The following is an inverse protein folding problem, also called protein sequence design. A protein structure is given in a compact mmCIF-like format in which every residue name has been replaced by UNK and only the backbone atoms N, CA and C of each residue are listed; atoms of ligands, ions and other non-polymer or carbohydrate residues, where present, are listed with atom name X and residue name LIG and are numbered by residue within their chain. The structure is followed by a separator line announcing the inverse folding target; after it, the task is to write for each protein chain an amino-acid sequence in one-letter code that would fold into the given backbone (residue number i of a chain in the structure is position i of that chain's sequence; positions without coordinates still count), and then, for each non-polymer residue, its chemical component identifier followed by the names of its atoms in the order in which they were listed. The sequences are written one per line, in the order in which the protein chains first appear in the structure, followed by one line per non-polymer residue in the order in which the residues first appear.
data_IF_569329892457
#
_entry.id   IF_569329892457
#
_cell.length_a   1.000
_cell.length_b   1.000
_cell.length_c   1.000
_cell.angle_alpha   90.00
_cell.angle_beta   90.00
_cell.angle_gamma   90.00
#
_symmetry.space_group_name_H-M   'P 1'
#
loop_
_entity.id
_entity.type
_entity.pdbx_description
1 polymer ?
#
# COMPACT_ATOMS: atom_id res chain seq x y z
N UNK A 1 -42.45 -40.92 42.01
CA UNK A 1 -40.61 -40.70 42.00
C UNK A 1 -41.30 -40.12 40.26
N UNK A 2 -40.48 -38.87 40.31
CA UNK A 2 -40.61 -38.44 38.88
C UNK A 2 -39.38 -37.50 38.78
N UNK A 3 -38.17 -38.35 38.23
CA UNK A 3 -36.96 -37.50 37.88
C UNK A 3 -37.18 -35.87 36.72
N UNK A 4 -36.77 -34.69 37.40
CA UNK A 4 -36.67 -33.98 35.69
C UNK A 4 -35.05 -34.59 34.66
N UNK A 5 -35.70 -34.44 33.81
CA UNK A 5 -34.00 -34.05 32.51
C UNK A 5 -33.93 -32.86 32.50
N UNK A 6 -32.94 -32.33 32.99
CA UNK A 6 -32.35 -31.46 32.66
C UNK A 6 -31.72 -31.05 31.06
N UNK A 7 -32.17 -30.19 30.42
CA UNK A 7 -32.53 -30.16 28.76
C UNK A 7 -31.00 -28.69 29.00
N UNK A 8 -29.97 -29.08 29.02
CA UNK A 8 -29.17 -28.80 29.28
C UNK A 8 -28.38 -27.67 27.21
N UNK A 9 -29.21 -26.69 26.90
CA UNK A 9 -28.79 -25.92 26.12
C UNK A 9 -27.79 -24.91 25.95
N UNK A 10 -26.65 -25.96 24.98
CA UNK A 10 -25.75 -25.71 24.28
C UNK A 10 -25.44 -24.27 23.23
N UNK A 11 -25.84 -23.38 23.87
CA UNK A 11 -25.96 -21.97 22.89
C UNK A 11 -24.04 -21.86 22.24
N UNK A 12 -24.56 -22.33 20.88
CA UNK A 12 -23.05 -22.07 20.44
C UNK A 12 -23.28 -20.83 20.11
N UNK A 13 -22.68 -20.10 19.99
CA UNK A 13 -21.58 -18.48 19.93
C UNK A 13 -21.12 -18.66 18.65
N UNK A 14 -21.92 -18.24 17.37
CA UNK A 14 -21.33 -18.50 16.49
C UNK A 14 -20.54 -17.01 16.31
N UNK A 15 -19.52 -16.65 16.64
CA UNK A 15 -18.34 -15.93 16.63
C UNK A 15 -18.16 -15.51 15.23
N UNK A 16 -18.58 -14.30 14.28
CA UNK A 16 -18.33 -14.25 13.20
C UNK A 16 -17.39 -13.89 13.10
N UNK A 17 -16.23 -14.60 11.44
CA UNK A 17 -14.97 -14.87 11.30
C UNK A 17 -14.04 -13.29 11.31
N UNK A 18 -13.36 -12.66 12.13
CA UNK A 18 -12.73 -11.33 11.69
C UNK A 18 -12.54 -11.57 10.33
N UNK A 19 -12.78 -10.87 9.51
CA UNK A 19 -12.76 -10.62 8.21
C UNK A 19 -11.51 -9.73 8.22
N UNK A 20 -10.30 -9.98 7.26
CA UNK A 20 -9.18 -9.53 7.07
C UNK A 20 -9.35 -8.05 6.35
N UNK A 21 -9.45 -7.23 7.50
CA UNK A 21 -9.88 -5.29 6.48
C UNK A 21 -8.09 -5.52 5.68
N UNK A 22 -9.12 -4.60 4.22
CA UNK A 22 -8.74 -4.60 3.13
C UNK A 22 -8.82 -2.73 3.25
N UNK A 23 -7.43 -2.40 2.52
CA UNK A 23 -7.59 -0.93 1.84
C UNK A 23 -8.66 -0.60 1.00
N UNK A 24 -9.17 0.55 1.25
CA UNK A 24 -10.35 1.43 0.74
C UNK A 24 -9.87 1.52 -0.78
N UNK A 25 -10.84 0.90 -1.41
CA UNK A 25 -10.65 1.16 -3.12
C UNK A 25 -11.85 2.38 -3.77
N UNK A 26 -10.36 3.28 -3.98
CA UNK A 26 -10.74 4.30 -5.02
C UNK A 26 -11.59 4.18 -6.27
N UNK A 27 -12.26 5.41 -6.83
CA UNK A 27 -12.93 4.98 -7.61
C UNK A 27 -12.12 4.79 -9.20
N UNK A 28 -12.11 3.98 -10.10
CA UNK A 28 -11.46 3.76 -10.82
C UNK A 28 -11.26 5.65 -12.41
N UNK A 29 -10.00 5.63 -12.28
CA UNK A 29 -9.30 6.71 -13.26
C UNK A 29 -8.34 7.76 -12.90
N UNK A 30 -8.41 8.62 -12.92
CA UNK A 30 -7.41 9.53 -12.62
C UNK A 30 -7.42 10.64 -11.61
N UNK A 31 -6.79 10.40 -10.39
CA UNK A 31 -6.37 10.57 -9.50
C UNK A 31 -5.33 12.06 -9.26
N UNK A 32 -5.29 12.95 -9.09
CA UNK A 32 -4.57 13.74 -8.14
C UNK A 32 -4.20 13.72 -7.07
N UNK A 33 -2.79 13.78 -6.87
CA UNK A 33 -2.40 13.84 -5.05
C UNK A 33 -1.68 14.47 -5.00
N UNK A 34 -1.79 15.37 -3.99
CA UNK A 34 -1.16 16.35 -3.60
C UNK A 34 -0.15 16.17 -2.09
N UNK A 35 0.97 16.02 -1.95
CA UNK A 35 1.53 15.78 -1.01
C UNK A 35 2.51 16.57 0.06
N UNK A 36 2.15 16.91 0.94
CA UNK A 36 2.93 18.04 2.01
C UNK A 36 3.47 17.51 3.69
N UNK A 37 4.94 17.77 3.49
CA UNK A 37 5.51 17.72 4.88
C UNK A 37 5.04 18.35 5.81
N UNK A 38 4.64 18.26 7.16
CA UNK A 38 3.77 19.26 8.11
C UNK A 38 4.93 20.03 8.73
N UNK A 39 6.43 19.50 8.72
CA UNK A 39 7.18 20.55 9.77
C UNK A 39 7.76 21.69 8.90
N UNK A 40 7.68 21.24 8.02
CA UNK A 40 8.57 22.39 6.92
C UNK A 40 7.54 22.99 5.86
N UNK A 41 7.34 24.73 6.36
CA UNK A 41 6.89 25.44 5.81
C UNK A 41 7.32 26.16 4.27
N UNK A 42 8.60 25.91 4.32
CA UNK A 42 9.40 25.90 3.12
C UNK A 42 8.93 24.57 1.63
N UNK A 43 8.84 23.72 2.18
CA UNK A 43 8.71 22.66 1.03
C UNK A 43 7.04 22.55 0.60
N UNK A 44 7.24 22.96 -1.03
CA UNK A 44 6.47 22.88 -2.17
C UNK A 44 5.52 21.80 -2.32
N UNK A 45 3.93 21.51 -1.65
CA UNK A 45 3.26 20.58 -2.05
C UNK A 45 3.65 20.07 -3.57
N UNK A 46 4.19 18.69 -3.10
CA UNK A 46 3.85 18.26 -4.62
C UNK A 46 3.01 17.21 -5.14
N UNK A 47 2.73 17.41 -6.33
CA UNK A 47 1.31 16.67 -6.71
C UNK A 47 2.27 15.79 -7.65
N UNK A 48 1.29 14.16 -8.09
CA UNK A 48 1.08 13.39 -8.81
C UNK A 48 0.10 12.93 -9.31
N UNK A 49 -0.19 12.26 -10.23
CA UNK A 49 -1.32 11.89 -10.93
C UNK A 49 -1.17 10.67 -11.15
N UNK A 50 -2.11 9.92 -10.35
CA UNK A 50 -2.13 8.38 -10.75
C UNK A 50 -3.56 7.82 -11.60
N UNK A 51 -3.42 7.28 -12.53
CA UNK A 51 -4.45 6.28 -13.27
C UNK A 51 -4.52 4.94 -12.49
N UNK A 52 -5.57 4.61 -12.01
CA UNK A 52 -5.99 3.31 -11.21
C UNK A 52 -7.01 3.13 -11.56
N UNK A 53 -7.12 1.48 -11.46
CA UNK A 53 -8.38 0.32 -11.51
C UNK A 53 -8.30 -0.25 -10.21
N UNK A 54 -9.63 -0.94 -10.24
CA UNK A 54 -9.44 -1.99 -9.27
C UNK A 54 -8.54 -3.23 -8.91
N UNK A 55 -7.65 -3.66 -10.03
CA UNK A 55 -6.48 -4.11 -9.72
C UNK A 55 -4.88 -3.25 -9.31
N UNK A 56 -4.85 -1.79 -9.40
CA UNK A 56 -3.82 -1.55 -9.03
C UNK A 56 -4.14 -0.34 -8.28
N UNK A 57 -5.25 0.12 -7.93
CA UNK A 57 -5.80 1.05 -6.81
C UNK A 57 -5.14 1.03 -5.17
N UNK A 58 -4.47 -0.29 -4.42
CA UNK A 58 -3.97 -0.48 -3.41
C UNK A 58 -2.71 0.05 -3.41
N UNK A 59 -2.18 -0.14 -4.65
CA UNK A 59 -0.89 -0.39 -4.44
C UNK A 59 -0.17 1.56 -4.72
N UNK A 60 -0.97 1.91 -6.20
CA UNK A 60 -0.99 3.05 -6.29
C UNK A 60 -1.20 4.31 -4.87
N UNK A 61 -2.31 3.92 -4.13
CA UNK A 61 -2.76 4.57 -2.79
C UNK A 61 -1.54 4.52 -1.70
N UNK A 62 -0.66 3.63 -1.64
CA UNK A 62 0.67 3.42 -0.91
C UNK A 62 1.53 3.82 -1.69
N UNK A 63 1.62 4.58 -2.65
CA UNK A 63 2.36 4.29 -3.50
C UNK A 63 3.22 6.01 -2.79
N UNK A 64 2.76 6.88 -2.11
CA UNK A 64 3.16 7.89 -2.00
C UNK A 64 3.67 7.88 -0.20
N UNK A 65 3.72 6.80 -0.06
CA UNK A 65 4.26 6.61 1.32
C UNK A 65 5.48 5.78 1.24
N UNK A 66 6.87 5.97 1.84
CA UNK A 66 8.20 5.81 1.49
C UNK A 66 8.26 4.35 2.20
N UNK A 67 9.04 3.49 1.01
CA UNK A 67 9.46 1.77 1.12
C UNK A 67 8.24 1.19 1.16
N UNK A 68 7.00 1.29 0.61
CA UNK A 68 5.88 0.53 -0.07
C UNK A 68 6.05 -0.61 -0.80
N UNK A 69 6.93 -0.24 -1.22
CA UNK A 69 7.42 -1.43 -2.56
C UNK A 69 8.06 -2.95 -2.09
N UNK A 70 8.44 -2.66 -0.42
CA UNK A 70 8.92 -4.41 -0.15
C UNK A 70 8.64 -4.24 1.42
N UNK A 71 7.58 -4.26 1.12
CA UNK A 71 6.95 -4.95 2.77
C UNK A 71 6.72 -6.27 3.64
N UNK A 72 6.96 -6.74 4.46
CA UNK A 72 6.70 -7.56 4.87
C UNK A 72 5.41 -8.03 6.11
N UNK A 73 5.15 -7.12 6.53
CA UNK A 73 4.00 -6.94 7.45
C UNK A 73 3.04 -5.68 7.15
N UNK A 74 1.67 -5.94 7.45
CA UNK A 74 0.54 -4.88 6.97
C UNK A 74 -0.20 -5.35 8.22
N UNK A 75 -1.04 -3.94 9.01
CA UNK A 75 -2.18 -4.26 9.14
C UNK A 75 -2.91 -3.28 8.85
N UNK A 76 -4.37 -3.51 8.82
CA UNK A 76 -5.03 -2.53 8.55
C UNK A 76 -6.19 -2.46 9.21
N UNK A 77 -6.87 -1.70 10.49
CA UNK A 77 -7.58 -1.37 11.06
C UNK A 77 -8.68 -0.40 10.44
N UNK A 78 -10.28 -0.82 9.73
CA UNK A 78 -11.87 0.45 9.64
C UNK A 78 -12.21 0.64 10.76
N UNK A 79 -12.31 1.75 10.88
CA UNK A 79 -13.56 2.25 11.75
C UNK A 79 -14.08 3.47 11.13
N UNK A 80 -15.56 3.27 10.92
CA UNK A 80 -16.09 4.63 10.70
C UNK A 80 -16.16 5.21 9.13
N UNK A 81 -15.34 4.25 8.90
CA UNK A 81 -14.75 5.05 7.11
C UNK A 81 -13.04 5.33 7.22
N UNK A 82 -12.80 5.32 8.57
CA UNK A 82 -10.79 5.51 8.57
C UNK A 82 -10.71 4.62 8.61
N UNK A 83 -9.30 4.26 8.04
CA UNK A 83 -8.17 3.63 8.00
C UNK A 83 -7.02 3.96 8.55
N UNK A 84 -6.79 2.82 9.53
CA UNK A 84 -5.52 3.07 9.83
C UNK A 84 -4.20 1.76 9.80
N UNK A 85 -3.72 2.22 8.93
CA UNK A 85 -2.69 0.88 8.30
C UNK A 85 -1.30 1.23 9.28
N UNK A 86 -0.49 -0.17 9.32
CA UNK A 86 0.45 0.05 10.07
C UNK A 86 1.63 -0.84 9.04
N UNK A 87 2.71 -0.53 8.73
CA UNK A 87 3.74 -1.67 7.38
C UNK A 87 5.27 -1.88 8.28
N UNK A 88 5.70 -2.91 8.12
CA UNK A 88 6.76 -3.18 8.36
C UNK A 88 7.24 -3.14 6.62
N UNK A 89 8.23 -2.09 6.58
CA UNK A 89 9.15 -2.93 5.15
C UNK A 89 10.71 -2.42 5.03
N UNK A 90 10.99 -2.46 3.81
CA UNK A 90 12.81 -2.21 4.17
C UNK A 90 13.36 -0.97 2.46
N UNK A 91 14.13 -0.75 3.25
CA UNK A 91 14.36 0.25 1.66
C UNK A 91 15.84 0.05 2.28
N UNK A 92 16.76 -0.34 1.05
CA UNK A 92 18.22 -0.80 1.45
C UNK A 92 18.11 -1.00 2.87
N UNK A 93 17.76 -2.50 3.07
CA UNK A 93 18.04 -2.85 4.20
C UNK A 93 17.78 -2.18 5.48
N UNK A 94 17.64 -0.91 5.35
CA UNK A 94 17.11 -0.38 6.56
C UNK A 94 15.62 -0.34 6.60
N UNK A 95 15.19 -0.81 7.62
CA UNK A 95 13.90 -1.28 8.80
C UNK A 95 13.22 -0.11 8.75
N UNK A 96 11.89 0.30 7.80
CA UNK A 96 11.05 1.66 7.84
C UNK A 96 9.48 1.17 8.35
N UNK A 97 9.15 1.46 9.54
CA UNK A 97 7.49 1.08 10.11
C UNK A 97 7.19 2.32 9.44
N UNK A 98 6.34 1.92 9.22
CA UNK A 98 4.67 3.21 8.68
C UNK A 98 3.66 3.15 9.05
N UNK A 99 3.05 4.30 9.51
CA UNK A 99 2.29 4.15 10.44
C UNK A 99 1.18 5.65 9.02
N UNK A 100 0.03 5.21 8.37
CA UNK A 100 -0.91 5.82 7.67
C UNK A 100 -2.55 5.58 8.00
N UNK A 101 -3.02 7.16 8.02
CA UNK A 101 -4.42 7.15 8.43
C UNK A 101 -5.04 7.67 7.10
N UNK A 102 -5.86 7.15 6.88
CA UNK A 102 -6.74 7.51 5.53
C UNK A 102 -8.51 7.80 6.19
N UNK A 103 -8.93 8.72 5.22
CA UNK A 103 -10.64 8.68 5.25
C UNK A 103 -10.82 9.91 4.04
N UNK A 104 -12.17 9.54 3.44
CA UNK A 104 -12.74 10.17 3.00
C UNK A 104 -13.66 9.34 2.00
N UNK A 105 -14.32 10.12 0.72
CA UNK A 105 -15.50 8.89 0.46
C UNK A 105 -14.85 7.96 -0.39
N UNK A 106 -13.55 7.93 -1.36
CA UNK A 106 -12.62 7.33 -2.17
C UNK A 106 -13.15 7.07 -3.23
N UNK A 107 -14.50 7.55 -3.52
CA UNK A 107 -15.29 8.16 -4.88
C UNK A 107 -14.82 9.73 -5.77
N UNK A 108 -14.30 10.53 -4.82
CA UNK A 108 -14.76 11.84 -5.08
C UNK A 108 -13.14 12.24 -4.63
N UNK A 109 -12.69 12.38 -3.74
CA UNK A 109 -11.97 12.80 -2.36
C UNK A 109 -11.33 12.00 -1.53
N UNK A 110 -10.18 12.08 -1.16
CA UNK A 110 -9.86 11.51 0.10
C UNK A 110 -8.64 11.94 0.75
N UNK A 111 -8.38 12.34 1.91
CA UNK A 111 -7.48 12.58 2.90
C UNK A 111 -6.10 11.95 3.77
N UNK A 112 -5.22 11.96 3.52
CA UNK A 112 -4.62 11.26 4.41
C UNK A 112 -3.20 11.23 5.46
N UNK A 113 -3.00 11.10 6.14
CA UNK A 113 -1.48 11.46 6.64
C UNK A 113 -0.63 10.31 6.81
N UNK A 114 0.82 10.17 7.40
CA UNK A 114 2.14 9.12 7.14
C UNK A 114 3.24 9.68 8.49
N UNK A 115 3.32 8.62 9.00
CA UNK A 115 4.81 9.57 9.42
C UNK A 115 5.63 7.78 9.51
N UNK A 116 6.90 8.20 9.15
CA UNK A 116 7.64 6.92 8.51
C UNK A 116 8.66 7.30 9.50
N UNK A 117 9.02 6.13 10.44
CA UNK A 117 10.31 5.63 11.28
C UNK A 117 11.52 5.27 10.64
N UNK A 118 12.27 5.02 10.55
CA UNK A 118 13.73 4.76 9.97
C UNK A 118 14.42 3.93 11.14
N UNK A 119 14.85 2.82 11.07
CA UNK A 119 16.08 1.78 12.14
C UNK A 119 17.09 2.91 12.11
N UNK A 120 17.82 2.85 10.85
CA UNK A 120 18.85 3.95 10.74
C UNK A 120 18.67 5.09 10.62
N UNK A 121 19.51 6.19 10.89
CA UNK A 121 18.97 7.58 10.46
C UNK A 121 19.49 7.49 8.68
N UNK A 122 18.14 8.56 8.71
CA UNK A 122 18.41 8.65 6.77
C UNK A 122 18.74 9.90 6.43
N UNK A 123 19.52 10.45 5.25
CA UNK A 123 19.82 12.30 4.84
C UNK A 123 18.62 12.43 4.94
N UNK A 124 17.48 12.03 4.55
CA UNK A 124 15.98 12.55 3.95
C UNK A 124 15.10 11.92 4.66
N UNK A 125 14.70 12.13 6.10
CA UNK A 125 12.90 12.03 6.43
C UNK A 125 12.24 13.48 6.69
N UNK A 126 10.88 13.35 5.91
CA UNK A 126 10.45 14.43 5.87
C UNK A 126 9.58 14.51 7.13
N UNK A 127 9.50 13.34 7.95
CA UNK A 127 8.56 13.50 8.99
C UNK A 127 6.73 13.33 9.15
N UNK A 128 6.34 13.62 9.81
CA UNK A 128 4.49 13.15 9.57
C UNK A 128 3.95 14.44 8.00
N UNK A 129 4.14 13.45 7.37
CA UNK A 129 3.05 14.08 5.99
C UNK A 129 1.80 14.15 5.79
N UNK A 130 1.31 15.17 5.23
CA UNK A 130 -0.24 15.03 4.90
C UNK A 130 -0.12 14.75 2.88
N UNK A 131 -1.58 14.09 3.03
CA UNK A 131 -1.75 13.70 1.33
C UNK A 131 -3.11 13.97 1.13
N UNK A 132 -3.50 14.70 -0.49
CA UNK A 132 -4.75 14.51 -0.41
C UNK A 132 -5.46 14.31 -1.96
N UNK A 133 -6.22 13.50 -1.90
CA UNK A 133 -6.56 13.20 -3.61
C UNK A 133 -8.10 13.18 -3.83
N UNK A 134 -7.76 13.92 -4.85
CA UNK A 134 -9.45 14.37 -5.79
C UNK A 134 -9.15 13.37 -7.35
N UNK A 135 -10.07 12.93 -7.16
CA UNK A 135 -10.79 12.25 -8.61
C UNK A 135 -10.77 13.55 -9.51
N UNK A 136 -10.11 13.35 -11.00
CA UNK A 136 -10.55 14.33 -12.24
C UNK A 136 -11.20 13.36 -13.21
N UNK A 137 -11.39 12.53 -13.10
CA UNK A 137 -11.97 11.77 -14.44
C UNK A 137 -11.36 10.62 -14.81
N UNK A 138 -11.38 10.27 -16.37
CA UNK A 138 -11.45 9.30 -16.99
C UNK A 138 -9.37 9.37 -17.12
N UNK A 139 -8.64 8.36 -16.70
CA UNK A 139 -7.04 8.50 -17.36
C UNK A 139 -7.30 9.26 -18.67
N UNK A 140 -5.92 10.02 -18.63
CA UNK A 140 -5.65 11.22 -19.96
C UNK A 140 -4.85 10.06 -21.00
N UNK A 141 -4.88 10.33 -21.78
CA UNK A 141 -4.44 9.81 -23.08
C UNK A 141 -2.78 9.27 -22.99
N UNK A 142 -2.98 7.90 -22.89
CA UNK A 142 -1.02 7.26 -23.15
C UNK A 142 -0.84 7.17 -21.55
N UNK A 143 -1.86 7.35 -20.83
CA UNK A 143 -1.55 6.49 -19.29
C UNK A 143 -2.46 5.35 -18.94
N UNK A 144 -1.86 4.06 -18.39
CA UNK A 144 -2.67 3.15 -17.86
C UNK A 144 -2.43 2.72 -17.24
N UNK A 145 -3.64 2.10 -16.00
CA UNK A 145 -3.75 1.73 -14.66
C UNK A 145 -2.20 1.27 -13.98
N UNK A 146 -2.15 1.56 -13.23
CA UNK A 146 -0.54 1.24 -12.74
C UNK A 146 0.31 2.55 -12.95
N UNK A 147 -0.35 3.32 -13.71
CA UNK A 147 1.58 4.65 -13.91
C UNK A 147 0.99 5.83 -13.17
N UNK A 148 2.10 6.33 -12.48
CA UNK A 148 2.10 7.91 -11.78
C UNK A 148 2.79 8.79 -12.75
N UNK A 149 2.36 9.82 -12.68
CA UNK A 149 3.22 10.94 -12.87
C UNK A 149 3.71 11.77 -12.21
N UNK A 150 4.92 12.13 -11.90
CA UNK A 150 5.63 13.06 -11.11
C UNK A 150 5.52 14.57 -11.75
N UNK A 151 5.53 15.77 -10.49
CA UNK A 151 5.83 17.05 -10.83
C UNK A 151 6.55 17.18 -12.22
N UNK A 152 7.53 16.63 -12.24
CA UNK A 152 8.89 16.73 -13.67
C UNK A 152 8.03 16.39 -15.01
N UNK A 153 6.90 15.55 -14.84
CA UNK A 153 6.03 15.26 -16.00
C UNK A 153 6.89 13.32 -16.00
N UNK A 154 7.69 13.19 -15.35
CA UNK A 154 8.18 11.44 -15.65
C UNK A 154 7.15 10.48 -14.73
N UNK A 155 6.62 9.37 -16.13
CA UNK A 155 5.51 8.69 -15.76
C UNK A 155 6.82 7.71 -15.26
N UNK A 156 5.93 6.93 -13.81
CA UNK A 156 6.77 5.75 -12.80
C UNK A 156 5.48 4.42 -13.29
N UNK A 157 5.95 3.03 -13.73
CA UNK A 157 5.41 2.05 -13.56
C UNK A 157 5.00 1.56 -12.59
N UNK A 158 4.41 1.76 -11.60
CA UNK A 158 4.40 1.34 -10.05
C UNK A 158 3.82 -0.51 -9.65
N UNK A 159 2.62 -0.44 -10.99
CA UNK A 159 2.13 -2.42 -11.04
C UNK A 159 3.20 -2.95 -11.15
N UNK A 160 3.84 -2.73 -12.63
CA UNK A 160 4.94 -3.42 -13.01
C UNK A 160 6.02 -3.63 -12.34
N UNK A 161 6.51 -2.97 -11.68
CA UNK A 161 7.83 -3.17 -10.69
C UNK A 161 7.50 -4.12 -9.56
N UNK A 162 6.39 -4.59 -8.98
CA UNK A 162 6.19 -5.98 -8.64
C UNK A 162 5.96 -7.43 -9.46
N UNK A 163 5.42 -7.43 -10.58
CA UNK A 163 5.53 -8.21 -10.83
C UNK A 163 7.12 -9.05 -11.58
N UNK A 164 7.60 -8.14 -11.84
CA UNK A 164 9.43 -8.07 -12.39
C UNK A 164 9.99 -8.76 -10.58
N UNK A 165 9.72 -8.43 -9.61
CA UNK A 165 10.51 -9.01 -8.67
C UNK A 165 10.25 -10.66 -8.31
N UNK A 166 8.82 -10.68 -8.68
CA UNK A 166 8.41 -11.67 -8.69
C UNK A 166 8.67 -13.12 -9.54
N UNK A 167 8.82 -12.47 -10.86
CA UNK A 167 9.79 -13.62 -11.71
C UNK A 167 11.17 -13.64 -11.69
N UNK A 168 11.89 -12.43 -11.12
CA UNK A 168 13.10 -12.97 -10.49
C UNK A 168 13.76 -13.57 -10.02
N UNK A 169 12.82 -14.38 -9.08
CA UNK A 169 13.12 -15.09 -7.95
C UNK A 169 12.97 -16.44 -8.11
N UNK A 170 12.24 -16.65 -9.01
CA UNK A 170 11.78 -17.90 -9.69
C UNK A 170 13.49 -18.47 -11.07
N UNK A 171 14.66 -17.62 -10.87
CA UNK A 171 15.57 -17.98 -11.87
C UNK A 171 17.01 -18.83 -10.96
N UNK A 172 16.35 -19.94 -10.44
CA UNK A 172 17.67 -20.78 -10.29
C UNK A 172 18.67 -20.88 -11.47
N UNK A 173 19.81 -20.37 -11.88
CA UNK A 173 20.69 -20.74 -13.12
C UNK A 173 21.42 -22.32 -12.99
N UNK A 174 20.52 -23.16 -13.60
CA UNK A 174 21.00 -24.58 -14.07
C UNK A 174 22.47 -24.76 -14.02
N UNK A 175 23.27 -25.23 -13.21
CA UNK A 175 24.72 -25.78 -13.16
C UNK A 175 24.53 -26.58 -14.28
N UNK A 176 25.58 -26.09 -15.53
CA UNK A 176 26.15 -27.42 -16.29
C UNK A 176 27.01 -27.52 -16.09
N UNK A 177 27.20 -28.54 -15.25
CA UNK A 177 28.06 -29.71 -15.18
C UNK A 177 28.88 -30.35 -16.06
N UNK A 178 29.10 -29.58 -16.92
CA UNK A 178 30.59 -29.80 -18.29
C UNK A 178 31.68 -31.05 -17.77
N UNK A 179 31.02 -32.37 -17.60
CA UNK A 179 32.47 -33.32 -17.23
C UNK A 179 33.12 -33.39 -18.97
N UNK A 180 34.53 -32.56 -18.79
CA UNK A 180 35.27 -33.05 -19.54
C UNK A 180 36.49 -34.24 -18.78
N UNK A 181 35.89 -35.53 -19.23
CA UNK A 181 37.29 -36.45 -19.08
C UNK A 181 37.82 -36.48 -20.98
N UNK A 182 39.07 -36.73 -20.54
CA UNK A 182 40.11 -36.75 -22.04
C UNK A 182 41.34 -37.37 -21.71
N UNK A 183 41.98 -37.53 -22.46
CA UNK A 183 42.36 -39.18 -22.30
C UNK A 183 43.72 -38.62 -21.99
#
# INVERSE_FOLDING_TARGET
MIRPLSFCLLICLCLPPAGAQSLPVRKPGLWEVAVRAEGDSLVRQQKVQQCTDAGTDAVLLMAVVPGQADCHESSIREREGRYDVRTVCYVHDNRVDAHVQLSGSFSTAYEGRFDVKYARPVRHNPGPTRFEGRWLGACTAGMRPGDMVLPNGVTLRIAQRRGQREGREGYSPRGDGGANAGP
#
